data_IF_284443796546
#
_entry.id   IF_284443796546
#
_cell.length_a   1.000
_cell.length_b   1.000
_cell.length_c   1.000
_cell.angle_alpha   90.00
_cell.angle_beta   90.00
_cell.angle_gamma   90.00
#
_symmetry.space_group_name_H-M   'P 1'
#
loop_
_entity.id
_entity.type
_entity.pdbx_description
1 polymer ?
#
# COMPACT_ATOMS: atom_id res chain seq x y z
N UNK A 1 25.59 21.81 -1.36
CA UNK A 1 25.13 20.78 -1.63
C UNK A 1 23.34 20.98 -1.61
N UNK A 2 22.54 21.07 -2.18
CA UNK A 2 21.05 21.40 -1.21
C UNK A 2 20.61 19.42 -1.17
N UNK A 3 20.28 18.83 -0.38
CA UNK A 3 19.39 17.67 -0.34
C UNK A 3 18.21 18.12 -1.17
N UNK A 4 17.88 17.09 -2.48
CA UNK A 4 16.46 17.59 -2.94
C UNK A 4 15.83 16.68 -1.83
N UNK A 5 15.30 17.17 -0.66
CA UNK A 5 13.98 16.65 -0.24
C UNK A 5 13.00 16.57 -1.15
N UNK A 6 12.65 15.24 -1.72
CA UNK A 6 11.28 14.55 -2.59
C UNK A 6 10.18 15.18 -1.75
N UNK A 7 9.82 16.13 -2.36
CA UNK A 7 8.30 16.61 -2.22
C UNK A 7 7.69 15.64 -1.97
N UNK A 8 7.21 15.16 -0.78
CA UNK A 8 5.92 14.65 0.13
C UNK A 8 5.03 14.39 -0.68
N UNK A 9 4.57 13.55 -1.95
CA UNK A 9 3.49 13.28 -2.56
C UNK A 9 2.25 13.08 -1.24
N UNK A 10 1.33 14.16 -1.33
CA UNK A 10 0.36 14.53 -0.47
C UNK A 10 -0.57 13.54 -0.49
N UNK A 11 -0.22 12.51 0.37
CA UNK A 11 -0.88 11.28 0.30
C UNK A 11 -2.94 11.41 0.28
N UNK A 12 -3.18 11.05 -0.42
CA UNK A 12 -4.44 11.27 -0.63
C UNK A 12 -5.20 10.26 0.82
N UNK A 13 -6.00 11.13 1.50
CA UNK A 13 -6.36 10.09 2.72
C UNK A 13 -7.69 9.18 1.78
N UNK A 14 -7.82 8.08 2.00
CA UNK A 14 -8.75 6.86 1.99
C UNK A 14 -9.59 6.63 3.13
N UNK A 15 -10.94 6.71 2.91
CA UNK A 15 -11.91 6.21 3.59
C UNK A 15 -12.44 4.94 3.67
N UNK A 16 -11.49 3.55 4.14
CA UNK A 16 -12.01 2.09 3.67
C UNK A 16 -12.92 1.89 4.78
N UNK A 17 -14.14 1.36 4.36
CA UNK A 17 -15.35 0.70 5.25
C UNK A 17 -14.76 -1.00 5.06
N UNK A 18 -14.55 -1.44 6.26
CA UNK A 18 -13.80 -3.13 6.21
C UNK A 18 -15.09 -3.72 7.33
N UNK A 19 -14.96 -4.89 6.97
CA UNK A 19 -15.26 -5.75 8.57
C UNK A 19 -14.19 -5.66 9.64
N UNK A 20 -14.96 -5.72 11.14
CA UNK A 20 -14.30 -6.12 12.09
C UNK A 20 -12.91 -7.10 12.21
N UNK A 21 -13.34 -8.27 11.44
CA UNK A 21 -12.61 -9.04 11.06
C UNK A 21 -10.99 -8.71 10.44
N UNK A 22 -11.73 -8.46 9.55
CA UNK A 22 -10.18 -7.79 8.24
C UNK A 22 -9.44 -7.13 8.84
N UNK A 23 -10.15 -5.80 9.63
CA UNK A 23 -9.36 -5.02 10.40
C UNK A 23 -8.70 -5.15 11.77
N UNK A 24 -8.84 -6.45 12.03
CA UNK A 24 -7.73 -7.10 13.25
C UNK A 24 -7.13 -8.20 12.38
N UNK A 25 -7.03 -8.77 11.27
CA UNK A 25 -6.38 -9.54 10.50
C UNK A 25 -4.95 -8.55 9.56
N UNK A 26 -5.54 -7.30 9.41
CA UNK A 26 -4.53 -6.86 8.80
C UNK A 26 -3.41 -5.55 10.33
N UNK A 27 -4.31 -5.85 10.96
CA UNK A 27 -3.09 -5.53 12.11
C UNK A 27 -2.20 -6.35 12.50
N UNK A 28 -2.70 -7.59 13.01
CA UNK A 28 -1.83 -8.66 13.05
C UNK A 28 -0.58 -8.73 11.90
N UNK A 29 -0.96 -8.93 11.12
CA UNK A 29 0.20 -8.55 9.60
C UNK A 29 1.06 -7.77 9.90
N UNK A 30 0.28 -6.24 9.89
CA UNK A 30 1.24 -4.95 10.06
C UNK A 30 2.33 -5.28 11.46
N UNK A 31 1.72 -5.57 12.14
CA UNK A 31 2.90 -6.37 13.87
C UNK A 31 3.35 -6.83 13.69
N UNK A 32 3.22 -8.26 12.59
CA UNK A 32 4.27 -9.18 12.54
C UNK A 32 5.38 -8.73 11.54
N UNK A 33 5.60 -7.62 10.66
CA UNK A 33 5.89 -7.14 9.48
C UNK A 33 6.79 -5.35 10.43
N UNK A 34 6.66 -5.28 11.81
CA UNK A 34 6.58 -4.22 12.05
C UNK A 34 6.92 -3.20 11.05
N UNK A 35 4.93 -2.56 10.43
CA UNK A 35 5.12 -1.79 9.83
C UNK A 35 3.66 -1.19 10.17
N UNK A 36 3.13 -0.02 10.33
CA UNK A 36 1.92 0.55 9.90
C UNK A 36 1.24 -0.34 9.20
N UNK A 37 -0.62 0.09 9.48
CA UNK A 37 -1.45 -0.50 8.95
C UNK A 37 -1.68 0.35 7.43
N UNK A 38 -1.52 1.60 7.86
CA UNK A 38 -1.75 2.49 6.63
C UNK A 38 -0.66 1.98 5.04
N UNK A 39 0.98 1.50 5.86
CA UNK A 39 1.89 1.69 4.74
C UNK A 39 1.90 -0.04 4.16
N UNK A 40 0.59 -1.12 4.95
CA UNK A 40 0.74 -2.52 5.19
C UNK A 40 -0.34 -2.40 3.59
N UNK A 41 -1.18 -1.24 3.61
CA UNK A 41 -1.84 -1.31 2.27
C UNK A 41 -1.17 -0.55 1.55
N UNK A 42 -0.37 0.43 1.58
CA UNK A 42 0.11 1.29 0.46
C UNK A 42 0.76 0.27 -0.12
N UNK A 43 1.86 -1.00 0.46
CA UNK A 43 2.50 -1.66 -0.28
C UNK A 43 1.83 -2.54 -1.07
N UNK A 44 1.02 -3.45 -0.10
CA UNK A 44 -0.39 -4.42 -1.21
C UNK A 44 -1.05 -3.78 -1.89
N UNK A 45 -1.11 -2.43 -2.37
CA UNK A 45 -2.21 -1.64 -3.25
C UNK A 45 -1.08 -1.54 -4.53
N UNK A 46 -0.28 -1.09 -4.38
CA UNK A 46 1.27 -1.09 -4.83
C UNK A 46 2.02 -1.93 -5.71
N UNK A 47 1.70 -3.33 -5.23
CA UNK A 47 2.32 -4.73 -5.81
C UNK A 47 0.85 -5.12 -6.74
N UNK A 48 0.12 -4.93 -6.33
CA UNK A 48 -1.46 -4.98 -6.89
C UNK A 48 -1.39 -4.75 -8.16
N UNK A 49 -1.39 -3.55 -8.54
CA UNK A 49 -1.20 -2.20 -9.41
C UNK A 49 0.46 -2.94 -10.36
N UNK A 50 0.89 -3.46 -10.23
CA UNK A 50 2.50 -3.93 -10.46
C UNK A 50 2.20 -5.44 -11.18
N UNK A 51 1.55 -5.85 -10.38
CA UNK A 51 0.87 -7.35 -11.31
C UNK A 51 -0.28 -7.13 -12.11
N UNK A 52 -1.12 -6.20 -12.34
CA UNK A 52 -1.68 -5.72 -13.47
C UNK A 52 -1.31 -5.42 -14.63
N UNK A 53 -0.06 -4.39 -14.42
CA UNK A 53 0.31 -3.94 -15.20
C UNK A 53 1.39 -4.76 -15.89
N UNK A 54 1.46 -5.97 -15.91
CA UNK A 54 2.73 -7.43 -15.89
C UNK A 54 1.36 -8.24 -16.88
N UNK A 55 0.48 -8.53 -16.34
CA UNK A 55 -0.76 -8.82 -16.89
C UNK A 55 -0.93 -8.51 -18.69
N UNK A 56 -1.25 -6.82 -18.94
CA UNK A 56 -1.06 -5.97 -19.96
C UNK A 56 -0.44 -6.04 -21.07
N UNK A 57 1.13 -6.63 -20.46
CA UNK A 57 2.22 -6.68 -21.92
C UNK A 57 2.53 -8.05 -22.34
N UNK A 58 1.33 -8.95 -21.45
CA UNK A 58 1.55 -10.01 -22.43
C UNK A 58 0.81 -10.91 -23.26
N UNK A 59 0.12 -10.27 -23.98
CA UNK A 59 -0.36 -9.83 -25.30
C UNK A 59 0.35 -9.76 -26.55
N UNK A 60 1.31 -10.36 -27.23
CA UNK A 60 1.55 -10.44 -28.68
C UNK A 60 2.02 -11.45 -29.29
#
# INVERSE_FOLDING_TARGET
>A
MGRKTKHLQKKEQLNLTITPETKKRLQRIADSLNISRSELIEKWATSWEELQSVELLGES
#
